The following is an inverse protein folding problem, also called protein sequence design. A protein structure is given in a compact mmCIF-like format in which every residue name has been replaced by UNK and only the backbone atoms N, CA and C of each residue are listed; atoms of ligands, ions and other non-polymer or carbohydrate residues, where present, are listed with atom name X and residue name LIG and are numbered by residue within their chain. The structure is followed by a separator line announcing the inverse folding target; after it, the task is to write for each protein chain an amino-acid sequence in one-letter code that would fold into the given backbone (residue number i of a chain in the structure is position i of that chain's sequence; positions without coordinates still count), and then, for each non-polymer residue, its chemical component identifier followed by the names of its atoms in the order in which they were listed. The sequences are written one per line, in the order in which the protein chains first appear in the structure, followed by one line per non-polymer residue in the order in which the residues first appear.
data_IF_313853172756
#
_entry.id   IF_313853172756
#
_cell.length_a   1.000
_cell.length_b   1.000
_cell.length_c   1.000
_cell.angle_alpha   90.00
_cell.angle_beta   90.00
_cell.angle_gamma   90.00
#
_symmetry.space_group_name_H-M   'P 1'
#
loop_
_entity.id
_entity.type
_entity.pdbx_description
1 polymer ?
#
# COMPACT_ATOMS: atom_id res chain seq x y z
N UNK A 1 -25.72 -42.82 42.28
CA UNK A 1 -24.75 -41.40 42.67
C UNK A 1 -23.87 -41.85 41.79
N UNK A 2 -23.61 -41.03 40.13
CA UNK A 2 -22.71 -40.54 39.25
C UNK A 2 -21.74 -39.44 39.89
N UNK A 3 -20.71 -40.27 39.91
CA UNK A 3 -19.20 -38.77 39.43
C UNK A 3 -19.59 -39.19 38.24
N UNK A 4 -19.56 -37.74 37.78
CA UNK A 4 -18.88 -37.65 36.18
C UNK A 4 -17.51 -36.61 35.96
N UNK A 5 -16.87 -37.38 35.71
CA UNK A 5 -15.23 -36.80 36.03
C UNK A 5 -15.39 -36.27 34.36
N UNK A 6 -15.13 -34.79 34.21
CA UNK A 6 -15.07 -33.98 32.91
C UNK A 6 -13.48 -34.12 33.32
N UNK A 7 -13.22 -34.91 31.81
CA UNK A 7 -11.96 -35.21 31.45
C UNK A 7 -11.52 -33.85 30.38
N UNK A 8 -10.80 -32.51 30.98
CA UNK A 8 -10.29 -31.61 30.07
C UNK A 8 -9.72 -32.19 29.51
N UNK A 9 -9.41 -31.96 28.35
CA UNK A 9 -8.31 -32.30 27.00
C UNK A 9 -7.47 -31.13 27.00
N UNK A 10 -6.53 -30.57 27.70
CA UNK A 10 -5.38 -29.80 27.15
C UNK A 10 -4.99 -30.25 26.33
N UNK A 11 -5.32 -29.76 25.35
CA UNK A 11 -4.35 -29.43 23.10
C UNK A 11 -3.31 -28.36 23.92
N UNK A 12 -1.95 -29.25 24.24
CA UNK A 12 -1.29 -28.38 24.37
C UNK A 12 -0.30 -28.12 22.63
N UNK A 13 -0.80 -27.75 22.20
CA UNK A 13 -0.20 -27.22 20.63
C UNK A 13 1.63 -26.81 20.86
N UNK A 14 2.06 -28.07 20.79
CA UNK A 14 3.37 -27.94 20.73
C UNK A 14 3.94 -27.03 19.52
N UNK A 15 4.18 -25.64 20.23
CA UNK A 15 5.05 -24.50 19.01
C UNK A 15 6.19 -25.03 19.20
N UNK A 16 6.91 -26.00 19.53
CA UNK A 16 8.15 -26.24 19.84
C UNK A 16 9.57 -26.52 18.45
N UNK A 17 8.79 -25.87 17.30
CA UNK A 17 9.73 -25.72 15.91
C UNK A 17 10.01 -24.32 15.57
N UNK A 18 9.75 -23.48 16.37
CA UNK A 18 9.57 -22.05 15.92
C UNK A 18 10.58 -21.13 15.72
N UNK A 19 11.48 -21.64 14.44
CA UNK A 19 12.42 -20.82 14.14
C UNK A 19 11.56 -19.53 13.90
N UNK A 20 11.36 -18.14 14.96
CA UNK A 20 10.98 -16.95 14.59
C UNK A 20 9.76 -16.84 13.68
N UNK A 21 8.95 -17.25 13.26
CA UNK A 21 7.70 -16.71 12.30
C UNK A 21 6.96 -16.05 13.47
N UNK A 22 6.32 -14.71 12.62
CA UNK A 22 5.45 -13.53 13.15
C UNK A 22 4.19 -15.08 13.60
N UNK A 23 2.95 -14.22 14.30
CA UNK A 23 2.32 -15.16 14.83
C UNK A 23 1.02 -14.89 13.57
N UNK A 24 0.83 -15.87 13.41
CA UNK A 24 -0.31 -16.34 12.22
C UNK A 24 -1.38 -15.07 12.38
N UNK A 25 -1.77 -14.18 11.16
CA UNK A 25 -2.98 -13.16 11.34
C UNK A 25 -4.10 -14.00 11.61
N UNK A 26 -4.98 -13.48 12.11
CA UNK A 26 -6.28 -13.64 12.27
C UNK A 26 -7.30 -13.24 11.54
N UNK A 27 -8.59 -14.05 11.20
CA UNK A 27 -9.33 -13.64 10.22
C UNK A 27 -10.06 -12.48 10.48
N UNK A 28 -10.08 -11.34 11.73
CA UNK A 28 -10.60 -10.39 11.99
C UNK A 28 -9.88 -9.10 11.86
N UNK A 29 -8.15 -9.99 11.94
CA UNK A 29 -7.18 -8.68 11.48
C UNK A 29 -6.88 -8.70 10.20
N UNK A 30 -7.00 -10.10 9.48
CA UNK A 30 -6.38 -9.72 8.05
C UNK A 30 -7.99 -8.58 7.31
N UNK A 31 -9.13 -8.97 7.68
CA UNK A 31 -10.19 -8.33 7.24
C UNK A 31 -9.79 -6.60 7.13
N UNK A 32 -9.35 -6.30 8.80
CA UNK A 32 -9.36 -5.01 8.85
C UNK A 32 -7.79 -4.64 8.09
N UNK A 33 -7.12 -5.46 7.59
CA UNK A 33 -5.96 -5.24 6.70
C UNK A 33 -6.51 -4.66 5.33
N UNK A 34 -7.37 -5.61 5.25
CA UNK A 34 -7.74 -5.55 3.60
C UNK A 34 -8.68 -4.15 3.78
N UNK A 35 -9.19 -4.25 4.35
CA UNK A 35 -10.48 -2.29 4.63
C UNK A 35 -9.28 -1.38 4.70
N UNK A 36 -8.05 -1.39 5.03
CA UNK A 36 -7.35 -0.26 5.49
C UNK A 36 -6.59 -0.20 4.18
N UNK A 37 -6.22 -1.66 3.37
CA UNK A 37 -5.32 -1.28 1.75
C UNK A 37 -6.54 -0.92 1.25
N UNK A 38 -7.44 -1.06 0.97
CA UNK A 38 -8.81 -0.99 0.25
C UNK A 38 -9.18 0.97 0.08
N UNK A 39 -9.15 1.39 1.36
CA UNK A 39 -8.91 2.47 1.44
C UNK A 39 -7.99 3.46 0.87
N UNK A 40 -6.70 2.86 1.35
CA UNK A 40 -5.58 3.54 0.76
C UNK A 40 -5.69 3.66 -0.99
N UNK A 41 -5.97 2.01 -1.53
CA UNK A 41 -5.96 2.25 -2.67
C UNK A 41 -7.01 3.28 -3.55
N UNK A 42 -8.25 3.58 -2.81
CA UNK A 42 -9.34 4.03 -3.61
C UNK A 42 -8.35 5.64 -3.67
N UNK A 43 -7.85 6.14 -1.95
CA UNK A 43 -6.98 7.55 -2.06
C UNK A 43 -6.38 7.57 -3.32
N UNK A 44 -5.07 6.58 -3.06
CA UNK A 44 -3.93 6.98 -4.13
C UNK A 44 -4.77 7.26 -5.52
N UNK A 45 -5.36 6.12 -5.63
CA UNK A 45 -5.93 6.39 -7.17
C UNK A 45 -6.60 7.29 -7.38
N UNK A 46 -7.83 8.04 -6.71
CA UNK A 46 -8.43 9.29 -6.49
C UNK A 46 -7.74 10.68 -6.82
N UNK A 47 -6.27 10.56 -6.44
CA UNK A 47 -5.35 11.80 -6.15
C UNK A 47 -5.10 11.81 -7.53
N UNK A 48 -4.24 10.60 -8.08
CA UNK A 48 -4.04 10.41 -9.64
C UNK A 48 -4.70 10.39 -10.57
N UNK A 49 -6.49 10.39 -10.18
CA UNK A 49 -7.10 10.90 -10.81
C UNK A 49 -7.25 12.47 -11.26
N UNK A 50 -7.31 12.85 -10.31
CA UNK A 50 -7.53 14.46 -10.18
C UNK A 50 -6.15 15.48 -10.74
N UNK A 51 -5.11 14.48 -10.99
CA UNK A 51 -3.81 14.81 -11.47
C UNK A 51 -4.10 15.23 -12.73
N UNK A 52 -4.09 16.78 -13.11
CA UNK A 52 -4.27 16.57 -15.30
C UNK A 52 -3.43 16.53 -15.70
N UNK A 53 -1.78 16.09 -15.27
CA UNK A 53 -0.44 16.06 -15.69
C UNK A 53 -1.09 14.40 -15.95
N UNK A 54 -1.27 13.56 -15.23
CA UNK A 54 -1.40 11.87 -15.42
C UNK A 54 -3.00 11.72 -16.08
N UNK A 55 -4.34 12.38 -15.72
CA UNK A 55 -5.37 12.14 -16.21
C UNK A 55 -6.11 10.58 -15.43
N UNK A 56 -7.01 10.34 -15.90
CA UNK A 56 -8.12 9.67 -14.72
C UNK A 56 -7.60 8.32 -15.42
N UNK A 57 -7.47 7.17 -14.90
CA UNK A 57 -7.45 5.67 -15.48
C UNK A 57 -6.38 5.25 -16.14
N UNK A 58 -5.08 5.89 -16.04
CA UNK A 58 -3.97 5.71 -16.45
C UNK A 58 -2.88 4.65 -15.53
N UNK A 59 -3.20 4.88 -14.68
CA UNK A 59 -2.74 4.36 -13.32
C UNK A 59 -3.06 3.67 -12.22
N UNK A 60 -2.76 2.94 -11.94
CA UNK A 60 -3.21 1.50 -10.97
C UNK A 60 -2.41 1.40 -9.87
N UNK A 61 -3.69 1.70 -8.31
CA UNK A 61 -2.58 1.02 -7.07
C UNK A 61 -2.80 -0.50 -6.81
N UNK A 62 -1.94 -0.90 -6.07
CA UNK A 62 -1.59 -2.27 -5.38
C UNK A 62 -1.05 -1.98 -4.33
N UNK A 63 -1.91 -2.02 -2.97
CA UNK A 63 -1.34 -1.86 -1.40
C UNK A 63 -1.51 -3.79 -1.11
N UNK A 64 -0.42 -3.40 -0.75
CA UNK A 64 0.03 -4.39 0.49
C UNK A 64 1.06 -4.00 1.54
N UNK A 65 0.32 -4.53 2.76
CA UNK A 65 1.11 -3.43 3.78
C UNK A 65 1.68 -2.19 4.42
N UNK A 66 0.98 -1.41 3.73
CA UNK A 66 1.87 -0.26 3.38
C UNK A 66 2.13 0.36 2.54
N UNK A 67 2.76 -0.60 1.77
CA UNK A 67 3.65 -0.79 0.26
C UNK A 67 2.50 -0.03 -0.99
N UNK A 68 2.96 0.49 -1.98
CA UNK A 68 1.73 1.10 -2.78
C UNK A 68 2.88 1.17 -4.19
N UNK A 69 2.37 -0.03 -4.72
CA UNK A 69 2.87 -0.41 -6.49
C UNK A 69 2.00 0.35 -7.34
N UNK A 70 2.75 1.30 -8.38
CA UNK A 70 1.98 1.39 -9.17
C UNK A 70 2.11 1.20 -10.59
N UNK A 71 1.43 0.66 -11.12
CA UNK A 71 0.62 0.32 -12.46
C UNK A 71 0.40 0.70 -13.09
N UNK A 72 1.16 0.77 -14.71
CA UNK A 72 -0.12 1.56 -15.74
C UNK A 72 1.24 2.52 -16.70
N UNK A 73 0.59 3.16 -17.22
CA UNK A 73 1.44 4.09 -18.11
C UNK A 73 1.32 5.77 -17.55
N UNK A 74 2.67 6.60 -17.54
CA UNK A 74 3.33 7.72 -17.45
C UNK A 74 3.07 8.32 -18.43
N UNK A 75 2.93 9.78 -19.08
CA UNK A 75 3.06 10.36 -20.30
C UNK A 75 4.14 11.26 -20.07
N UNK A 76 5.42 10.83 -19.81
CA UNK A 76 6.74 11.64 -19.59
C UNK A 76 7.16 11.50 -18.06
N UNK A 77 8.27 12.33 -17.71
CA UNK A 77 8.92 12.20 -16.61
C UNK A 77 8.29 12.75 -15.53
N UNK A 78 8.08 13.76 -16.08
CA UNK A 78 7.14 14.72 -15.03
C UNK A 78 5.88 14.31 -14.31
N UNK A 79 5.11 13.70 -15.21
CA UNK A 79 3.61 12.64 -14.60
C UNK A 79 4.20 11.20 -13.95
N UNK A 80 5.27 10.97 -13.83
CA UNK A 80 5.45 9.54 -13.20
C UNK A 80 6.10 10.08 -12.08
N UNK A 81 7.07 11.03 -11.81
CA UNK A 81 7.42 11.65 -10.70
C UNK A 81 6.22 12.08 -9.40
N UNK A 82 5.03 12.90 -10.71
CA UNK A 82 4.14 13.44 -9.93
C UNK A 82 2.96 12.72 -9.29
N UNK A 83 3.10 11.41 -10.13
CA UNK A 83 2.40 9.94 -9.23
C UNK A 83 3.27 9.65 -8.19
N UNK A 84 4.36 9.47 -8.49
CA UNK A 84 4.73 8.53 -6.78
C UNK A 84 4.65 9.76 -5.80
N UNK A 85 4.73 11.00 -5.86
CA UNK A 85 4.75 12.06 -5.16
C UNK A 85 3.15 12.49 -4.76
N UNK A 86 2.30 12.21 -5.08
CA UNK A 86 0.59 12.06 -4.70
C UNK A 86 0.76 10.59 -3.98
N UNK A 87 0.57 9.30 -4.42
CA UNK A 87 1.00 8.07 -3.61
C UNK A 87 1.76 8.18 -2.32
N UNK A 88 2.75 9.27 -2.17
CA UNK A 88 3.40 9.44 -1.20
C UNK A 88 2.88 9.90 0.07
N UNK A 89 1.87 10.49 -0.20
CA UNK A 89 1.34 11.91 0.32
C UNK A 89 0.28 11.09 1.03
N UNK A 90 -1.02 9.77 1.02
CA UNK A 90 -1.71 9.44 1.47
C UNK A 90 -1.40 8.82 2.42
N UNK A 91 -2.06 8.89 4.00
CA UNK A 91 -1.89 8.58 4.90
C UNK A 91 -1.96 7.31 5.44
N UNK A 92 -1.02 6.45 5.75
CA UNK A 92 -0.63 5.14 5.81
C UNK A 92 0.46 4.51 5.21
N UNK A 93 0.75 5.22 3.46
CA UNK A 93 1.79 4.56 2.75
C UNK A 93 3.03 4.96 3.42
N UNK A 94 3.98 3.52 3.03
CA UNK A 94 5.13 3.36 3.49
C UNK A 94 6.32 3.59 2.81
N UNK A 95 5.50 2.88 1.52
CA UNK A 95 6.69 2.88 0.15
C UNK A 95 6.27 2.66 -0.99
N UNK A 96 6.53 3.36 -1.83
CA UNK A 96 5.53 3.33 -3.27
C UNK A 96 7.17 2.95 -3.91
N UNK A 97 6.47 1.97 -4.60
CA UNK A 97 7.06 0.67 -5.95
C UNK A 97 6.50 1.63 -6.91
N UNK A 98 7.52 2.06 -8.10
CA UNK A 98 7.22 2.35 -9.39
C UNK A 98 7.19 1.02 -10.54
N UNK A 99 6.02 0.74 -11.44
CA UNK A 99 6.46 -0.24 -12.38
C UNK A 99 5.16 0.01 -13.49
N UNK A 100 5.37 1.23 -13.42
CA UNK A 100 4.68 2.13 -14.13
C UNK A 100 5.67 2.25 -15.40
N UNK A 101 4.83 2.12 -16.88
CA UNK A 101 5.58 2.06 -18.22
C UNK A 101 5.71 3.79 -18.57
N UNK A 102 7.05 4.11 -19.06
CA UNK A 102 6.92 5.81 -19.34
C UNK A 102 6.64 6.05 -20.77
N UNK A 103 5.48 6.50 -21.09
CA UNK A 103 5.54 7.03 -22.28
C UNK A 103 6.10 8.20 -22.93
N UNK A 104 6.44 8.67 -24.28
CA UNK A 104 6.40 9.97 -24.18
C UNK A 104 5.80 11.07 -23.95
N UNK A 105 6.42 12.44 -23.58
CA UNK A 105 5.98 13.50 -22.74
C UNK A 105 6.77 14.39 -21.81
N UNK A 106 6.29 15.44 -21.38
CA UNK A 106 6.96 16.29 -20.70
C UNK A 106 7.82 15.81 -19.69
N UNK A 107 9.10 16.76 -19.22
CA UNK A 107 10.06 16.09 -18.46
C UNK A 107 9.91 16.80 -16.75
N UNK A 108 8.74 17.82 -17.06
CA UNK A 108 8.63 18.71 -15.80
C UNK A 108 6.96 18.82 -16.03
N UNK A 109 6.19 19.24 -15.45
CA UNK A 109 4.76 19.09 -15.25
C UNK A 109 4.92 19.71 -13.80
N UNK A 110 3.27 20.44 -14.06
CA UNK A 110 2.88 21.22 -13.05
C UNK A 110 1.63 20.28 -12.01
N UNK A 111 1.99 19.65 -10.84
CA UNK A 111 1.84 18.67 -10.24
C UNK A 111 0.88 19.65 -8.82
N UNK A 112 -0.11 19.25 -8.74
CA UNK A 112 -1.23 19.85 -7.33
C UNK A 112 -0.25 19.16 -6.01
N UNK A 113 0.07 17.84 -6.44
CA UNK A 113 0.90 17.48 -4.83
C UNK A 113 2.15 18.00 -4.67
N UNK A 114 2.05 18.32 -3.25
CA UNK A 114 3.29 19.20 -2.76
C UNK A 114 4.37 18.54 -2.84
N UNK A 115 5.50 19.16 -3.45
CA UNK A 115 7.15 18.80 -3.72
C UNK A 115 7.32 18.40 -2.64
N UNK A 116 7.26 16.98 -2.10
CA UNK A 116 7.84 16.40 -0.75
C UNK A 116 10.04 16.26 -0.93
N UNK A 117 10.11 16.34 -2.02
CA UNK A 117 11.46 15.74 -2.47
C UNK A 117 12.89 17.04 -1.85
N UNK A 118 11.92 18.51 -2.42
CA UNK A 118 12.87 19.84 -1.91
C UNK A 118 13.09 19.98 -0.48
N UNK A 119 12.84 18.73 0.66
CA UNK A 119 12.88 19.57 1.81
C UNK A 119 14.08 17.60 2.22
N UNK A 120 13.99 17.30 1.36
CA UNK A 120 14.77 15.23 2.14
C UNK A 120 16.12 15.93 1.28
N UNK A 121 16.23 16.64 0.10
CA UNK A 121 17.76 16.75 -0.20
C UNK A 121 18.86 17.88 -0.31
N UNK A 122 18.27 18.57 0.54
CA UNK A 122 19.25 19.72 1.52
C UNK A 122 19.88 18.74 2.22
N UNK A 123 21.36 19.28 2.01
CA UNK A 123 22.60 18.57 3.42
C UNK A 123 22.23 19.48 4.63
#
# INVERSE_FOLDING_TARGET
MLMLAAAAALVQGCALLGGGGAPAETPAQAQTRQTQEEAIRREVEARLAAEPAIGAGRIRAVVSQGDVQLHGSAPGFGALQCAIANAGLVPGVRLVVDFMVLEPGPRTVTCLAPRVFAASSQP
#
